data_IF_168807487875
#
_entry.id   IF_168807487875
#
_cell.length_a   1.000
_cell.length_b   1.000
_cell.length_c   1.000
_cell.angle_alpha   90.00
_cell.angle_beta   90.00
_cell.angle_gamma   90.00
#
_symmetry.space_group_name_H-M   'P 1'
#
loop_
_entity.id
_entity.type
_entity.pdbx_description
1 polymer ?
#
# COMPACT_ATOMS: atom_id res chain seq x y z
N UNK A 1 8.91 -13.17 8.50
CA UNK A 1 8.78 -12.46 7.67
C UNK A 1 9.13 -10.92 6.71
N UNK A 2 9.15 -10.85 5.75
CA UNK A 2 9.89 -9.58 5.55
C UNK A 2 8.92 -8.44 6.15
N UNK A 3 9.82 -7.09 6.42
CA UNK A 3 9.11 -5.84 6.36
C UNK A 3 8.89 -5.39 5.25
N UNK A 4 7.53 -5.45 5.11
CA UNK A 4 6.66 -4.70 3.30
C UNK A 4 5.99 -3.86 3.19
N UNK A 5 6.72 -2.95 4.41
CA UNK A 5 6.28 -1.29 4.71
C UNK A 5 6.86 -0.66 3.38
N UNK A 6 6.03 -0.08 2.80
CA UNK A 6 6.31 0.65 1.65
C UNK A 6 5.87 -0.52 0.17
N UNK A 7 5.31 -1.39 0.39
CA UNK A 7 4.95 -2.31 -1.00
C UNK A 7 3.24 -1.93 -1.36
N UNK A 8 2.99 -1.89 -2.61
CA UNK A 8 2.09 -1.57 -3.04
C UNK A 8 1.28 -2.94 -3.75
N UNK A 9 0.18 -3.17 -3.36
CA UNK A 9 -0.99 -4.24 -3.57
C UNK A 9 -1.69 -3.87 -4.21
N UNK A 10 -2.37 -4.74 -4.61
CA UNK A 10 -3.87 -4.92 -5.21
C UNK A 10 -4.81 -5.98 -4.07
N UNK A 11 -5.89 -5.56 -3.78
CA UNK A 11 -7.10 -6.55 -3.03
C UNK A 11 -7.29 -7.55 -3.82
N UNK A 12 -7.43 -8.78 -3.51
CA UNK A 12 -8.09 -9.76 -4.33
C UNK A 12 -9.34 -10.35 -3.59
N UNK A 13 -9.58 -10.13 -2.95
CA UNK A 13 -10.90 -10.48 -1.68
C UNK A 13 -11.20 -9.17 -1.26
N UNK A 14 -12.90 -9.07 -0.64
CA UNK A 14 -13.57 -8.08 -0.03
C UNK A 14 -14.46 -7.31 -0.45
N UNK A 15 -14.76 -6.02 0.19
CA UNK A 15 -15.08 -4.94 0.21
C UNK A 15 -14.60 -4.02 -1.06
N UNK A 16 -12.56 -4.48 -0.80
CA UNK A 16 -11.81 -3.52 -1.24
C UNK A 16 -11.38 -4.03 -2.63
N UNK A 17 -12.04 -5.28 -3.34
CA UNK A 17 -11.29 -5.96 -4.23
C UNK A 17 -10.68 -5.00 -5.29
N UNK A 18 -9.64 -5.28 -6.11
CA UNK A 18 -8.99 -4.96 -6.85
C UNK A 18 -8.37 -2.90 -6.69
N UNK A 19 -8.80 -3.03 -5.55
CA UNK A 19 -8.27 -1.41 -5.48
C UNK A 19 -6.87 -1.52 -4.98
N UNK A 20 -6.09 -0.43 -5.53
CA UNK A 20 -4.79 -0.12 -4.97
C UNK A 20 -4.95 0.25 -3.56
N UNK A 21 -3.65 -0.64 -2.68
CA UNK A 21 -3.43 -0.52 -1.45
C UNK A 21 -1.80 -0.46 -0.93
N UNK A 22 -1.31 0.84 -0.25
CA UNK A 22 -0.22 0.40 0.14
C UNK A 22 -0.13 0.07 1.75
N UNK A 23 1.34 -0.97 1.76
CA UNK A 23 1.73 -1.13 3.08
C UNK A 23 2.56 -0.40 3.96
N UNK A 24 1.49 0.31 5.12
CA UNK A 24 1.80 0.80 6.08
C UNK A 24 2.30 0.75 7.28
N UNK A 25 2.59 -0.55 7.47
CA UNK A 25 3.11 -1.53 8.86
C UNK A 25 2.93 -3.12 8.69
N UNK A 26 3.45 -3.52 9.31
CA UNK A 26 3.22 -4.72 10.09
C UNK A 26 2.22 -4.78 11.39
N UNK A 27 1.50 -5.93 10.69
CA UNK A 27 0.75 -6.64 11.56
C UNK A 27 1.33 -7.12 13.54
N UNK A 28 1.01 -7.67 13.91
CA UNK A 28 1.86 -8.79 15.17
C UNK A 28 1.11 -10.02 14.44
N UNK A 29 -0.20 -10.36 13.98
CA UNK A 29 -0.39 -11.35 13.50
C UNK A 29 0.34 -11.67 12.45
N UNK A 30 0.69 -13.16 12.63
CA UNK A 30 1.32 -13.74 10.82
C UNK A 30 0.49 -13.70 10.22
N UNK A 31 1.16 -13.49 8.92
CA UNK A 31 0.13 -13.30 7.66
C UNK A 31 -0.61 -12.51 7.56
N UNK A 32 -0.36 -10.95 8.55
CA UNK A 32 -1.63 -10.38 8.06
C UNK A 32 -0.54 -8.98 8.30
N UNK A 33 -1.35 -7.51 7.37
CA UNK A 33 -0.12 -6.76 6.80
C UNK A 33 -1.45 -5.75 6.99
N UNK A 34 -0.86 -4.38 7.60
CA UNK A 34 -1.82 -3.21 7.50
C UNK A 34 -1.65 -2.37 6.25
N UNK A 35 -2.48 -2.04 5.72
CA UNK A 35 -2.70 -1.70 4.59
C UNK A 35 -3.85 -0.13 4.62
N UNK A 36 -3.62 0.63 4.24
CA UNK A 36 -4.16 1.68 3.49
C UNK A 36 -4.23 2.23 1.77
N UNK A 37 -5.11 3.25 1.84
CA UNK A 37 -5.06 4.02 0.70
C UNK A 37 -5.19 5.43 0.64
N UNK A 38 -5.52 6.36 1.53
CA UNK A 38 -5.43 7.39 2.33
C UNK A 38 -6.99 8.22 1.61
N UNK A 39 -7.82 7.05 1.31
CA UNK A 39 -9.43 7.50 1.24
C UNK A 39 -10.25 6.60 1.71
N UNK A 40 -10.17 5.35 1.46
CA UNK A 40 -11.45 4.51 2.34
C UNK A 40 -10.69 4.15 3.59
N UNK A 41 -9.64 3.82 2.93
CA UNK A 41 -8.26 3.13 4.47
C UNK A 41 -7.41 4.09 4.68
N UNK A 42 -7.91 4.96 5.73
CA UNK A 42 -6.90 6.66 6.49
C UNK A 42 -5.70 5.72 6.79
N UNK A 43 -4.59 6.34 6.78
CA UNK A 43 -3.34 5.92 7.14
C UNK A 43 -3.24 5.57 8.41
N UNK A 44 -4.00 6.40 9.13
CA UNK A 44 -3.64 6.35 11.09
C UNK A 44 -4.89 5.02 11.74
N UNK A 45 -5.94 4.77 10.38
CA UNK A 45 -6.25 3.34 10.71
C UNK A 45 -6.36 2.30 9.76
N UNK A 46 -5.55 1.84 9.48
CA UNK A 46 -4.97 1.05 8.30
C UNK A 46 -5.65 -0.05 8.53
N UNK A 47 -6.45 -0.94 7.51
CA UNK A 47 -7.06 -2.15 7.92
C UNK A 47 -5.91 -3.58 7.96
N UNK A 48 -6.32 -4.01 8.81
CA UNK A 48 -5.58 -5.56 8.53
C UNK A 48 -5.65 -6.33 7.25
N UNK A 49 -5.04 -6.68 6.81
CA UNK A 49 -5.23 -7.89 5.46
C UNK A 49 -4.41 -9.02 5.70
N UNK A 50 -4.92 -9.88 4.85
CA UNK A 50 -4.40 -11.10 5.33
C UNK A 50 -3.21 -11.08 3.89
N UNK A 51 -1.81 -11.58 4.09
CA UNK A 51 -1.18 -11.47 3.08
C UNK A 51 -1.93 -12.35 1.36
N UNK A 52 -2.73 -13.57 1.72
CA UNK A 52 -3.15 -14.33 0.89
C UNK A 52 -4.07 -13.31 -0.05
N UNK A 53 -4.79 -12.33 0.54
CA UNK A 53 -5.66 -11.29 0.00
C UNK A 53 -5.72 -10.23 -1.13
N UNK A 54 -3.82 -10.30 -1.13
CA UNK A 54 -3.18 -9.17 -1.58
C UNK A 54 -2.41 -9.82 -2.44
N UNK A 55 -2.25 -9.58 -4.06
CA UNK A 55 -1.35 -9.48 -4.97
C UNK A 55 -0.52 -8.51 -5.07
N UNK A 56 0.79 -8.29 -4.52
CA UNK A 56 1.88 -7.09 -4.76
C UNK A 56 1.92 -6.92 -6.02
N UNK A 57 1.79 -5.99 -6.45
CA UNK A 57 2.29 -5.21 -7.89
C UNK A 57 3.54 -4.55 -7.85
N UNK A 58 3.98 -3.92 -6.48
CA UNK A 58 5.28 -3.23 -6.19
C UNK A 58 5.98 -3.41 -4.80
N UNK A 59 7.63 -3.72 -4.81
CA UNK A 59 7.64 -4.32 -3.34
C UNK A 59 8.70 -3.22 -2.78
N UNK A 60 8.30 -2.24 -2.97
CA UNK A 60 8.69 -0.95 -2.04
C UNK A 60 9.89 -0.45 -2.73
N UNK A 61 9.97 -0.19 -4.71
CA UNK A 61 10.90 0.33 -5.37
C UNK A 61 9.84 1.27 -6.01
N UNK A 62 9.07 1.94 -5.61
CA UNK A 62 8.22 3.00 -6.33
C UNK A 62 9.05 4.25 -5.40
N UNK A 63 9.26 4.57 -6.33
CA UNK A 63 10.39 5.94 -6.26
C UNK A 63 9.56 7.18 -5.94
N UNK A 64 8.34 7.28 -5.15
CA UNK A 64 7.57 8.65 -4.54
C UNK A 64 7.96 8.98 -3.41
N UNK A 65 8.02 10.42 -3.12
CA UNK A 65 8.01 10.70 -1.48
C UNK A 65 7.33 9.96 -0.46
N UNK A 66 6.16 9.83 -0.62
CA UNK A 66 5.51 9.14 0.11
C UNK A 66 6.14 7.51 0.53
N UNK A 67 6.32 6.76 -0.05
CA UNK A 67 6.95 4.91 -0.57
C UNK A 67 8.18 5.47 0.90
N UNK A 68 9.43 6.64 0.55
CA UNK A 68 10.18 6.69 1.06
C UNK A 68 9.74 6.99 2.52
N UNK A 69 9.43 7.56 2.82
CA UNK A 69 9.11 8.40 4.43
C UNK A 69 7.99 7.23 5.18
N UNK A 70 7.23 6.40 4.32
CA UNK A 70 7.13 5.25 4.96
C UNK A 70 8.44 3.91 5.36
N UNK A 71 8.85 3.68 4.52
CA UNK A 71 10.25 2.87 4.57
C UNK A 71 11.10 3.32 5.77
N UNK A 72 10.66 5.03 5.98
CA UNK A 72 11.98 5.50 6.92
C UNK A 72 11.15 6.00 8.17
N UNK A 73 9.92 5.22 8.10
CA UNK A 73 9.31 5.44 9.85
C UNK A 73 9.00 6.74 9.55
N UNK A 74 8.98 7.46 9.14
CA UNK A 74 8.16 8.87 8.83
C UNK A 74 6.96 8.81 8.36
N UNK A 75 6.08 10.26 9.51
CA UNK A 75 4.55 10.35 9.28
C UNK A 75 4.42 10.50 7.57
N UNK A 76 3.00 9.81 7.11
CA UNK A 76 2.56 9.96 5.79
C UNK A 76 1.33 10.76 6.28
N UNK A 77 0.68 11.57 5.33
CA UNK A 77 -0.77 11.96 5.38
C UNK A 77 -1.68 11.14 4.55
N UNK A 78 -3.05 11.21 4.72
CA UNK A 78 -3.80 10.49 3.64
C UNK A 78 -3.60 11.00 2.24
N UNK A 79 -3.53 12.30 2.32
CA UNK A 79 -3.21 13.03 0.83
C UNK A 79 -1.91 12.78 0.52
N UNK A 80 -0.82 12.17 1.03
CA UNK A 80 0.26 11.73 0.61
C UNK A 80 0.12 10.38 -0.34
N UNK A 81 -0.74 9.89 0.51
CA UNK A 81 -0.76 8.44 0.63
C UNK A 81 -1.07 8.32 -1.10
N UNK A 82 -2.73 9.02 -1.58
CA UNK A 82 -3.48 8.98 -2.31
C UNK A 82 -3.21 9.96 -3.49
N UNK A 83 -1.43 10.51 -3.94
CA UNK A 83 -1.21 10.68 -4.43
C UNK A 83 0.12 9.78 -5.05
N UNK A 84 0.58 9.03 -3.95
CA UNK A 84 1.06 8.06 -4.63
C UNK A 84 0.92 7.20 -4.97
N UNK A 85 -0.55 6.44 -4.74
CA UNK A 85 -0.88 5.32 -5.55
C UNK A 85 -1.60 6.01 -7.04
N UNK A 86 -1.65 7.49 -7.07
CA UNK A 86 -2.81 7.59 -8.32
C UNK A 86 -1.25 7.78 -9.16
N UNK A 87 -0.57 8.06 -8.76
CA UNK A 87 1.04 8.21 -9.30
C UNK A 87 1.49 6.98 -10.01
N UNK A 88 1.57 5.85 -8.85
CA UNK A 88 1.71 4.62 -9.67
C UNK A 88 0.69 4.06 -10.59
N UNK A 89 -0.37 4.06 -9.98
CA UNK A 89 -1.65 3.58 -11.28
C UNK A 89 -1.47 4.25 -12.40
N UNK A 90 -1.18 5.72 -12.53
CA UNK A 90 -0.71 5.96 -14.16
C UNK A 90 0.88 5.85 -14.46
N UNK A 91 1.45 5.58 -13.73
CA UNK A 91 2.88 4.69 -14.52
C UNK A 91 2.61 3.61 -15.02
N UNK A 92 1.91 2.98 -14.63
CA UNK A 92 1.50 1.27 -14.82
C UNK A 92 0.26 1.26 -15.64
N UNK A 93 -0.19 2.20 -16.08
CA UNK A 93 -1.21 2.27 -17.38
C UNK A 93 -0.68 2.69 -18.39
N UNK A 94 0.71 3.83 -18.08
CA UNK A 94 1.51 4.23 -19.22
C UNK A 94 2.31 3.30 -19.62
N UNK A 95 2.94 2.20 -18.79
CA UNK A 95 3.85 0.95 -18.84
C UNK A 95 3.22 0.12 -19.47
N UNK A 96 1.68 -0.27 -18.97
CA UNK A 96 1.33 -1.33 -19.75
C UNK A 96 1.18 -1.57 -21.20
N UNK A 97 1.40 0.13 -22.32
CA UNK A 97 1.47 -0.06 -23.68
C UNK A 97 2.76 -0.62 -24.52
#
# INVERSE_FOLDING_TARGET
>A
MFDCTGWIARSTAGHDKDTLLCVVGMAREAERLLVADGKRRKVMRPKRKKLGHLKMVNFGTFGHQAIRKLQEGRPVSDRELRRALAAFRDESDQGGN
#
